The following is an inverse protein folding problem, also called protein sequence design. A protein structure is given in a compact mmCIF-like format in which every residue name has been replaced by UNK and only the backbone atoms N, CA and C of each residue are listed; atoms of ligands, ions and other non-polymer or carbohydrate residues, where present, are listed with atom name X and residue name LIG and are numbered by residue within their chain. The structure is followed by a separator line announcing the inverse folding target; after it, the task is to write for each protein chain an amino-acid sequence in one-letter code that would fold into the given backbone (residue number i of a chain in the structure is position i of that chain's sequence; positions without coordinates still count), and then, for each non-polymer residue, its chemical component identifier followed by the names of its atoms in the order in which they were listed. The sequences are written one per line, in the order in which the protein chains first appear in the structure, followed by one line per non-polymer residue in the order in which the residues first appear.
data_IF_950993146740
#
_entry.id   IF_950993146740
#
_cell.length_a   1.000
_cell.length_b   1.000
_cell.length_c   1.000
_cell.angle_alpha   90.00
_cell.angle_beta   90.00
_cell.angle_gamma   90.00
#
_symmetry.space_group_name_H-M   'P 1'
#
loop_
_entity.id
_entity.type
_entity.pdbx_description
1 polymer ?
#
# COMPACT_ATOMS: atom_id res chain seq x y z
N UNK A 1 45.53 -17.86 4.31
CA UNK A 1 44.04 -18.09 5.22
C UNK A 1 43.18 -17.24 4.18
N UNK A 2 42.98 -18.11 2.89
CA UNK A 2 42.68 -16.62 1.79
C UNK A 2 41.66 -17.34 1.06
N UNK A 3 40.76 -16.24 0.84
CA UNK A 3 40.10 -16.12 -0.26
C UNK A 3 38.39 -16.19 -0.42
N UNK A 4 37.08 -16.64 0.64
CA UNK A 4 35.96 -16.80 0.18
C UNK A 4 35.25 -16.63 1.45
N UNK A 5 35.93 -16.04 2.73
CA UNK A 5 35.04 -15.38 3.22
C UNK A 5 34.52 -13.50 3.48
N UNK A 6 34.76 -12.99 2.31
CA UNK A 6 35.03 -11.50 2.04
C UNK A 6 33.86 -11.18 1.31
N UNK A 7 32.50 -11.63 1.48
CA UNK A 7 31.51 -11.67 1.31
C UNK A 7 31.35 -9.85 2.05
N UNK A 8 31.44 -8.72 1.71
CA UNK A 8 31.74 -7.68 1.69
C UNK A 8 30.93 -6.95 2.26
N UNK A 9 30.57 -6.55 3.75
CA UNK A 9 31.16 -5.64 4.18
C UNK A 9 30.75 -4.26 4.35
N UNK A 10 29.39 -4.15 5.06
CA UNK A 10 28.92 -2.76 5.66
C UNK A 10 29.01 -1.29 5.03
N UNK A 11 29.60 -1.69 3.80
CA UNK A 11 29.55 0.02 2.96
C UNK A 11 28.95 0.84 1.88
N UNK A 12 27.63 -0.08 1.84
CA UNK A 12 26.33 0.12 1.22
C UNK A 12 25.63 0.67 1.62
N UNK A 13 25.91 1.33 2.95
CA UNK A 13 25.01 2.27 4.03
C UNK A 13 24.83 3.14 4.02
N UNK A 14 25.88 3.94 2.93
CA UNK A 14 25.80 5.54 2.97
C UNK A 14 26.79 6.01 1.50
N UNK A 15 25.83 6.97 0.75
CA UNK A 15 26.19 8.10 -0.39
C UNK A 15 26.40 7.59 -1.31
N UNK A 16 24.89 6.93 -2.38
CA UNK A 16 24.73 7.96 -3.23
C UNK A 16 23.15 7.83 -2.78
N UNK A 17 23.26 9.81 -3.11
CA UNK A 17 22.14 10.34 -2.11
C UNK A 17 20.78 10.47 -3.78
N UNK A 18 19.44 10.41 -3.49
CA UNK A 18 18.70 10.84 -4.61
C UNK A 18 18.50 9.00 -5.07
N UNK A 19 17.46 8.31 -4.11
CA UNK A 19 16.17 8.12 -4.57
C UNK A 19 14.93 8.72 -3.99
N UNK A 20 13.90 9.22 -4.12
CA UNK A 20 13.23 9.34 -3.71
C UNK A 20 11.94 8.52 -3.46
N UNK A 21 11.52 7.65 -2.39
CA UNK A 21 10.61 6.85 -2.00
C UNK A 21 11.04 5.06 -2.16
N UNK A 22 11.70 4.94 -1.56
CA UNK A 22 11.93 3.37 -1.37
C UNK A 22 11.96 3.13 0.48
N UNK A 23 10.64 2.53 0.73
CA UNK A 23 10.54 1.81 1.86
C UNK A 23 11.63 0.77 2.21
N UNK A 24 12.79 0.90 2.75
CA UNK A 24 13.20 0.33 3.09
C UNK A 24 12.75 -0.71 4.60
N UNK A 25 11.63 -1.78 3.97
CA UNK A 25 11.48 -2.57 5.39
C UNK A 25 12.65 -3.19 6.03
N UNK A 26 12.29 -3.97 7.59
CA UNK A 26 13.14 -4.20 8.38
C UNK A 26 13.43 -5.96 8.13
N UNK A 27 14.07 -6.68 8.24
CA UNK A 27 14.56 -8.21 7.69
C UNK A 27 13.03 -8.78 8.85
N UNK A 28 12.56 -8.63 9.28
CA UNK A 28 11.50 -9.22 10.35
C UNK A 28 10.01 -9.04 10.13
N UNK A 29 10.04 -7.61 8.77
CA UNK A 29 8.56 -7.51 8.03
C UNK A 29 8.86 -8.72 6.84
N UNK A 30 9.63 -8.97 6.50
CA UNK A 30 9.81 -10.10 5.26
C UNK A 30 9.88 -11.57 5.55
N UNK A 31 10.21 -11.74 6.59
CA UNK A 31 9.51 -13.12 7.23
C UNK A 31 8.20 -14.00 7.28
N UNK A 32 7.63 -12.36 7.27
CA UNK A 32 6.24 -12.82 7.97
C UNK A 32 5.35 -13.21 7.35
N UNK A 33 5.78 -13.68 5.79
CA UNK A 33 4.90 -14.65 5.18
C UNK A 33 3.47 -14.05 4.55
N UNK A 34 2.67 -12.36 5.23
CA UNK A 34 1.71 -12.04 4.89
C UNK A 34 2.05 -11.21 3.42
N UNK A 35 0.56 -11.49 2.69
CA UNK A 35 0.59 -10.18 1.25
C UNK A 35 1.10 -9.11 1.92
N UNK A 36 2.11 -8.39 1.60
CA UNK A 36 2.21 -6.86 1.97
C UNK A 36 1.44 -6.47 0.85
N UNK A 37 0.48 -6.36 0.50
CA UNK A 37 -0.39 -5.21 -0.34
C UNK A 37 -0.84 -4.05 0.54
N UNK A 38 -0.59 -2.67 -0.23
CA UNK A 38 -0.93 -1.82 -0.05
C UNK A 38 -2.06 -1.23 -0.38
N UNK A 39 -2.53 -0.42 0.45
CA UNK A 39 -4.45 -0.04 0.81
C UNK A 39 -4.64 0.34 -0.46
N UNK A 40 -3.94 0.84 -1.73
CA UNK A 40 -4.53 1.07 -3.28
C UNK A 40 -4.70 -0.14 -3.35
N UNK A 41 -4.15 -1.20 -3.74
CA UNK A 41 -4.06 -2.55 -4.42
C UNK A 41 -4.84 -2.92 -3.63
N UNK A 42 -4.79 -3.31 -2.30
CA UNK A 42 -6.60 -3.58 -2.01
C UNK A 42 -7.88 -3.15 -2.24
N UNK A 43 -7.95 -2.17 -2.22
CA UNK A 43 -8.76 -1.22 -3.33
C UNK A 43 -9.18 -1.49 -4.43
N UNK A 44 -7.90 -1.87 -5.22
CA UNK A 44 -7.76 -2.00 -6.64
C UNK A 44 -8.54 -3.43 -6.62
N UNK A 45 -8.19 -4.38 -5.90
CA UNK A 45 -8.63 -6.03 -5.99
C UNK A 45 -10.48 -5.75 -5.56
N UNK A 46 -10.74 -5.31 -4.79
CA UNK A 46 -12.26 -4.86 -4.29
C UNK A 46 -13.09 -4.44 -5.26
N UNK A 47 -12.44 -3.56 -6.32
CA UNK A 47 -13.42 -2.88 -7.22
C UNK A 47 -13.23 -3.85 -8.07
N UNK A 48 -12.48 -4.76 -8.69
CA UNK A 48 -12.46 -5.53 -9.50
C UNK A 48 -12.42 -4.76 -11.04
N UNK A 49 -14.12 -4.67 -12.12
CA UNK A 49 -13.96 -4.90 -12.92
C UNK A 49 -14.85 -3.87 -13.45
N UNK A 50 -15.41 -3.01 -12.21
CA UNK A 50 -16.30 -1.91 -11.96
C UNK A 50 -15.34 -0.77 -12.16
N UNK A 51 -15.67 0.30 -13.16
CA UNK A 51 -15.32 1.76 -12.76
C UNK A 51 -14.85 2.61 -11.32
N UNK A 52 -13.85 3.11 -11.23
CA UNK A 52 -13.45 4.33 -10.28
C UNK A 52 -14.94 5.15 -10.47
N UNK A 53 -14.88 5.52 -11.59
CA UNK A 53 -16.04 6.75 -11.07
C UNK A 53 -17.35 6.02 -10.71
N UNK A 54 -18.01 4.93 -11.13
CA UNK A 54 -19.56 4.01 -10.50
C UNK A 54 -18.96 3.73 -8.88
N UNK A 55 -17.90 3.51 -8.94
CA UNK A 55 -17.88 3.36 -7.12
C UNK A 55 -17.86 4.47 -6.29
N UNK A 56 -17.19 5.83 -6.73
CA UNK A 56 -16.75 7.15 -6.23
C UNK A 56 -18.50 7.81 -6.11
N UNK A 57 -19.38 7.39 -7.24
CA UNK A 57 -20.63 7.93 -7.07
C UNK A 57 -21.59 6.93 -6.46
N UNK A 58 -21.45 5.61 -6.03
CA UNK A 58 -21.93 4.97 -5.08
C UNK A 58 -21.54 5.45 -3.22
N UNK A 59 -20.56 5.73 -3.38
CA UNK A 59 -19.66 6.28 -2.09
C UNK A 59 -20.47 7.32 -1.83
N UNK A 60 -20.41 8.45 -2.99
CA UNK A 60 -21.22 9.98 -2.71
C UNK A 60 -20.00 10.32 -2.35
N UNK A 61 -18.61 10.31 -3.47
CA UNK A 61 -17.21 11.04 -2.86
C UNK A 61 -16.83 11.68 -4.78
N UNK A 62 -16.17 11.80 -4.94
CA UNK A 62 -15.57 12.75 -6.17
C UNK A 62 -15.00 11.79 -6.87
N UNK A 63 -14.91 11.06 -7.89
CA UNK A 63 -13.80 10.35 -8.82
C UNK A 63 -12.47 10.29 -8.17
N UNK A 64 -11.89 11.66 -8.13
CA UNK A 64 -10.41 11.84 -8.43
C UNK A 64 -10.01 11.45 -6.49
N UNK A 65 -10.96 11.66 -5.90
CA UNK A 65 -10.60 11.13 -4.71
C UNK A 65 -10.79 9.44 -4.52
N UNK A 66 -11.72 9.02 -5.38
CA UNK A 66 -11.25 7.47 -5.35
C UNK A 66 -10.10 6.93 -5.70
N UNK A 67 -9.53 7.64 -6.85
CA UNK A 67 -8.57 7.37 -7.46
C UNK A 67 -7.27 7.88 -6.71
N UNK A 68 -7.34 8.15 -6.04
CA UNK A 68 -6.14 9.13 -5.30
C UNK A 68 -5.94 7.86 -4.32
N UNK A 69 -7.17 7.25 -3.60
CA UNK A 69 -7.16 6.20 -2.61
C UNK A 69 -6.32 4.59 -3.09
N UNK A 70 -7.11 4.45 -4.60
CA UNK A 70 -6.44 3.20 -5.09
C UNK A 70 -4.82 3.58 -5.14
N UNK A 71 -4.18 4.47 -5.79
CA UNK A 71 -3.07 5.65 -6.24
C UNK A 71 -2.26 5.34 -4.74
N UNK A 72 -2.59 5.15 -3.67
CA UNK A 72 -1.63 5.48 -2.54
C UNK A 72 -1.30 6.98 -2.16
N UNK A 73 -1.80 8.12 -3.23
CA UNK A 73 -1.87 9.04 -3.18
C UNK A 73 -2.42 9.88 -1.66
N UNK A 74 -3.38 9.42 -1.35
CA UNK A 74 -4.69 10.06 -0.44
C UNK A 74 -4.68 8.95 0.79
N UNK A 75 -5.01 8.80 2.11
CA UNK A 75 -5.92 8.06 2.43
C UNK A 75 -6.88 8.39 3.17
N UNK A 76 -8.31 7.89 2.90
CA UNK A 76 -9.27 7.90 3.04
C UNK A 76 -9.51 8.55 4.33
N UNK A 77 -10.77 8.98 5.05
CA UNK A 77 -10.81 9.75 6.03
C UNK A 77 -12.05 9.07 6.68
N UNK A 78 -11.63 8.48 7.90
CA UNK A 78 -12.67 7.71 8.78
C UNK A 78 -13.88 7.48 8.34
N UNK A 79 -15.04 8.69 7.92
CA UNK A 79 -16.03 8.08 7.29
C UNK A 79 -16.09 7.99 6.45
N UNK A 80 -15.16 8.32 5.20
CA UNK A 80 -14.95 7.43 4.07
C UNK A 80 -14.87 6.14 3.98
N UNK A 81 -13.47 5.70 4.99
CA UNK A 81 -13.36 4.35 5.08
C UNK A 81 -14.57 3.31 5.88
N UNK A 82 -15.34 3.79 6.76
CA UNK A 82 -16.61 3.42 6.92
C UNK A 82 -17.57 3.15 5.81
N UNK A 83 -17.60 4.38 4.72
CA UNK A 83 -18.77 4.38 3.80
C UNK A 83 -18.13 2.95 2.53
N UNK A 84 -16.55 3.05 2.24
CA UNK A 84 -15.79 2.39 1.73
C UNK A 84 -16.26 0.68 2.56
N UNK A 85 -16.05 0.37 3.52
CA UNK A 85 -16.55 -0.95 4.51
C UNK A 85 -17.55 -1.29 4.18
N UNK A 86 -18.44 -0.37 4.24
CA UNK A 86 -20.24 -0.90 4.32
C UNK A 86 -20.59 -1.22 2.83
N UNK A 87 -19.53 -0.42 1.98
CA UNK A 87 -20.04 -0.75 0.02
C UNK A 87 -19.25 -1.82 -0.16
N UNK A 88 -18.43 -2.93 0.82
CA UNK A 88 -17.73 -3.76 0.16
C UNK A 88 -17.93 -4.89 1.08
N UNK A 89 -18.91 -4.73 2.18
CA UNK A 89 -19.53 -5.77 3.19
C UNK A 89 -18.29 -6.45 4.00
N UNK A 90 -17.18 -5.56 4.40
CA UNK A 90 -16.28 -5.79 5.22
C UNK A 90 -16.01 -4.77 6.59
N UNK A 91 -15.02 -5.22 7.04
CA UNK A 91 -14.75 -4.17 8.06
C UNK A 91 -13.70 -3.08 8.15
N UNK A 92 -13.80 -2.04 8.98
CA UNK A 92 -12.48 -1.53 8.14
C UNK A 92 -11.21 -1.65 8.21
N UNK A 93 -10.78 -2.84 9.53
CA UNK A 93 -10.11 -3.31 9.98
C UNK A 93 -8.97 -4.24 8.83
N UNK A 94 -10.14 -5.13 8.39
CA UNK A 94 -9.50 -5.44 7.19
C UNK A 94 -9.21 -4.98 6.08
N UNK A 95 -9.70 -3.74 5.45
CA UNK A 95 -9.61 -3.45 4.64
C UNK A 95 -8.16 -2.27 4.57
N UNK A 96 -8.29 -1.75 5.72
CA UNK A 96 -7.14 -0.45 6.22
C UNK A 96 -5.96 -0.58 6.98
N UNK A 97 -5.74 -2.23 7.79
CA UNK A 97 -5.24 -2.31 9.05
C UNK A 97 -4.71 -3.63 8.54
#
# INVERSE_FOLDING_TARGET
MEKIKKIFSRKVLTKILRYDNINLFTKSEIKKGGDFMTIGEKLKKLRGNKRQTEIAKDLGILPSAYSNYENNYRIPNDETKKKIANYYKKTVDEIFF
#
